data_IF_321472961968
#
_entry.id   IF_321472961968
#
_cell.length_a   1.000
_cell.length_b   1.000
_cell.length_c   1.000
_cell.angle_alpha   90.00
_cell.angle_beta   90.00
_cell.angle_gamma   90.00
#
_symmetry.space_group_name_H-M   'P 1'
#
loop_
_entity.id
_entity.type
_entity.pdbx_description
1 polymer ?
#
# COMPACT_ATOMS: atom_id res chain seq x y z
N UNK A 1 11.45 30.93 12.45
CA UNK A 1 11.65 31.91 10.95
C UNK A 1 11.06 32.95 11.24
N UNK A 2 11.32 34.39 10.26
CA UNK A 2 10.42 35.26 10.24
C UNK A 2 8.76 35.04 10.65
N UNK A 3 8.36 33.94 9.20
CA UNK A 3 7.14 33.75 9.35
C UNK A 3 6.37 33.26 9.96
N UNK A 4 6.73 32.65 10.91
CA UNK A 4 6.46 32.21 12.28
C UNK A 4 6.36 33.18 12.95
N UNK A 5 6.93 34.36 13.35
CA UNK A 5 6.43 35.21 14.34
C UNK A 5 5.97 36.17 13.62
N UNK A 6 5.12 36.18 12.29
CA UNK A 6 4.36 37.21 11.89
C UNK A 6 3.17 36.48 11.80
N UNK A 7 2.87 35.17 11.60
CA UNK A 7 2.05 34.26 12.13
C UNK A 7 1.71 34.82 13.66
N UNK A 8 2.53 34.52 14.67
CA UNK A 8 2.37 34.20 15.82
C UNK A 8 1.74 35.68 16.56
N UNK A 9 2.35 36.86 15.54
CA UNK A 9 1.53 38.29 15.99
C UNK A 9 0.51 38.28 15.81
N UNK A 10 -0.16 37.86 14.41
CA UNK A 10 -1.19 38.29 13.21
C UNK A 10 -2.37 37.18 14.71
N UNK A 11 -1.87 36.23 14.61
CA UNK A 11 -3.34 34.91 15.58
C UNK A 11 -3.21 35.29 17.09
N UNK A 12 -2.50 36.75 17.26
CA UNK A 12 -2.47 36.97 18.74
C UNK A 12 -1.68 35.89 20.05
N UNK A 13 -1.07 34.20 19.56
CA UNK A 13 -0.69 33.41 19.94
C UNK A 13 0.41 32.84 20.13
N UNK A 14 1.08 32.24 20.66
CA UNK A 14 2.63 31.18 20.17
C UNK A 14 2.08 30.13 19.78
N UNK A 15 2.44 29.88 18.70
CA UNK A 15 2.12 28.20 17.99
C UNK A 15 2.96 27.47 17.90
N UNK A 16 4.61 27.51 18.53
CA UNK A 16 5.47 27.20 19.07
C UNK A 16 6.46 27.23 19.70
N UNK A 17 6.34 25.98 20.72
CA UNK A 17 7.53 25.97 22.12
C UNK A 17 8.60 25.37 21.39
N UNK A 18 9.80 25.88 22.49
CA UNK A 18 11.24 25.75 21.54
C UNK A 18 11.78 24.91 22.25
N UNK A 19 11.89 23.19 22.34
CA UNK A 19 12.83 22.38 23.13
C UNK A 19 13.97 22.15 22.92
N UNK A 20 14.85 21.50 24.29
CA UNK A 20 16.12 21.18 23.96
C UNK A 20 16.54 20.44 22.51
N UNK A 21 15.31 19.44 22.04
CA UNK A 21 15.62 18.68 20.79
C UNK A 21 14.94 19.12 19.92
N UNK A 22 14.42 20.38 19.72
CA UNK A 22 13.58 21.37 18.35
C UNK A 22 12.48 21.77 18.95
N UNK A 23 11.52 21.98 18.07
CA UNK A 23 9.93 22.82 18.23
C UNK A 23 9.02 21.80 18.18
N UNK A 24 8.18 21.70 19.25
CA UNK A 24 6.84 21.40 19.33
C UNK A 24 5.25 22.54 19.35
N UNK A 25 4.33 22.22 18.25
CA UNK A 25 3.42 22.60 18.64
C UNK A 25 2.78 23.16 19.85
N UNK A 26 2.26 24.22 19.84
CA UNK A 26 1.63 24.22 21.32
C UNK A 26 -0.04 24.05 20.88
N UNK A 27 -0.67 24.17 21.76
CA UNK A 27 -2.38 24.25 21.45
C UNK A 27 -2.98 24.97 20.62
N UNK A 28 -3.08 26.01 20.42
CA UNK A 28 -2.66 27.22 19.47
C UNK A 28 -2.50 26.67 17.89
N UNK A 29 -0.71 26.62 18.14
CA UNK A 29 -0.68 25.66 16.68
C UNK A 29 -0.86 24.32 16.32
N UNK A 30 -1.30 24.11 17.14
CA UNK A 30 -2.43 22.70 16.38
C UNK A 30 -3.72 22.88 15.93
N UNK A 31 -4.31 23.92 16.32
CA UNK A 31 -5.18 24.65 16.09
C UNK A 31 -5.54 24.89 14.96
N UNK A 32 -4.17 25.43 14.65
CA UNK A 32 -3.89 26.69 13.29
C UNK A 32 -3.32 25.57 12.06
N UNK A 33 -2.44 24.43 12.46
CA UNK A 33 -2.59 23.82 11.43
C UNK A 33 -3.37 22.81 10.90
N UNK A 34 -4.29 22.58 12.22
CA UNK A 34 -5.65 21.32 12.11
C UNK A 34 -6.35 22.46 10.66
N UNK A 35 -6.44 23.79 10.59
CA UNK A 35 -6.81 24.96 10.55
C UNK A 35 -6.39 25.22 8.93
N UNK A 36 -5.08 25.09 8.61
CA UNK A 36 -4.38 25.31 7.50
C UNK A 36 -4.25 24.11 6.30
N UNK A 37 -4.64 23.07 6.90
CA UNK A 37 -5.10 21.57 6.32
C UNK A 37 -6.37 21.89 5.93
N UNK A 38 -7.06 22.07 6.32
CA UNK A 38 -8.79 22.13 5.93
C UNK A 38 -8.97 23.13 5.00
N UNK A 39 -7.85 24.01 5.25
CA UNK A 39 -8.09 25.41 4.04
C UNK A 39 -7.17 25.15 2.53
N UNK A 40 -6.23 24.11 2.58
CA UNK A 40 -5.37 23.01 2.20
C UNK A 40 -6.23 22.09 1.41
N UNK A 41 -7.26 21.50 1.71
CA UNK A 41 -8.48 20.89 0.95
C UNK A 41 -9.20 21.47 0.42
N UNK A 42 -9.84 22.47 1.00
CA UNK A 42 -10.99 23.15 0.17
C UNK A 42 -10.36 23.59 -0.63
N UNK A 43 -9.25 24.60 -0.95
CA UNK A 43 -8.77 24.95 -1.96
C UNK A 43 -7.80 23.54 -3.23
N UNK A 44 -7.70 22.44 -2.83
CA UNK A 44 -8.05 21.52 -3.74
C UNK A 44 -9.38 21.08 -4.14
N UNK A 45 -10.29 21.08 -3.28
CA UNK A 45 -11.39 21.03 -3.45
C UNK A 45 -11.94 21.86 -5.12
N UNK A 46 -11.69 23.16 -4.41
CA UNK A 46 -12.23 24.06 -5.45
C UNK A 46 -11.06 24.20 -6.82
N UNK A 47 -10.18 23.69 -6.71
CA UNK A 47 -9.46 22.97 -8.22
C UNK A 47 -9.98 22.05 -8.89
N UNK A 48 -10.65 20.96 -8.16
CA UNK A 48 -10.99 19.88 -8.57
C UNK A 48 -12.27 20.38 -9.39
N UNK A 49 -13.51 20.94 -8.75
CA UNK A 49 -14.74 21.19 -8.92
C UNK A 49 -14.75 22.51 -10.35
N UNK A 50 -13.70 22.87 -10.12
CA UNK A 50 -13.44 23.85 -11.46
C UNK A 50 -12.76 22.88 -12.74
N UNK A 51 -12.26 21.86 -12.40
CA UNK A 51 -11.80 20.66 -13.71
C UNK A 51 -12.97 20.22 -13.89
N UNK A 52 -13.97 19.93 -13.19
CA UNK A 52 -14.74 19.10 -13.61
C UNK A 52 -16.25 20.12 -14.44
N UNK A 53 -16.06 21.51 -14.45
CA UNK A 53 -16.85 22.23 -15.29
C UNK A 53 -16.54 21.92 -16.77
N UNK A 54 -15.18 21.26 -16.98
CA UNK A 54 -15.15 21.41 -18.60
C UNK A 54 -15.12 19.66 -18.72
N UNK A 55 -15.99 19.69 -19.82
CA UNK A 55 -16.53 18.21 -20.03
C UNK A 55 -15.77 17.45 -21.10
N UNK A 56 -14.04 17.69 -20.85
CA UNK A 56 -12.83 17.75 -21.48
C UNK A 56 -12.60 15.75 -21.07
N UNK A 57 -11.65 15.41 -22.03
CA UNK A 57 -10.87 14.43 -22.21
C UNK A 57 -10.37 14.15 -20.50
N UNK A 58 -9.96 13.13 -19.44
CA UNK A 58 -9.38 13.44 -18.51
C UNK A 58 -8.15 13.81 -18.72
N UNK A 59 -7.70 14.63 -18.25
CA UNK A 59 -6.39 15.44 -18.31
C UNK A 59 -5.37 15.28 -17.13
N UNK A 60 -4.18 15.52 -16.50
CA UNK A 60 -3.53 16.06 -15.83
C UNK A 60 -2.41 14.99 -15.01
N UNK A 61 -1.85 14.92 -14.10
CA UNK A 61 -0.94 14.00 -13.38
C UNK A 61 -1.47 13.39 -11.91
N UNK A 62 -1.29 12.18 -11.90
CA UNK A 62 -2.17 11.58 -10.98
C UNK A 62 -0.36 10.73 -10.58
N UNK A 63 -0.41 10.73 -8.96
CA UNK A 63 0.83 10.30 -8.42
C UNK A 63 -0.09 9.19 -7.31
N UNK A 64 0.66 7.70 -7.52
CA UNK A 64 0.54 7.10 -6.78
C UNK A 64 1.68 6.01 -6.03
N UNK A 65 1.50 5.87 -4.93
CA UNK A 65 2.33 5.60 -4.04
C UNK A 65 2.00 3.84 -4.05
N UNK A 66 2.64 3.03 -4.20
CA UNK A 66 2.77 1.66 -3.91
C UNK A 66 3.76 0.61 -3.91
N UNK A 67 3.47 -0.12 -2.62
CA UNK A 67 4.36 -1.62 -3.04
C UNK A 67 4.68 -2.63 -3.84
N UNK A 68 6.13 -3.09 -4.36
CA UNK A 68 6.75 -3.76 -5.42
C UNK A 68 6.01 -4.67 -5.99
N UNK A 69 4.92 -5.33 -4.96
CA UNK A 69 4.70 -6.06 -5.95
C UNK A 69 3.08 -5.63 -7.10
N UNK A 70 2.73 -4.83 -6.21
CA UNK A 70 1.71 -4.16 -6.72
C UNK A 70 1.74 -3.15 -8.07
N UNK A 71 2.98 -2.17 -7.99
CA UNK A 71 3.91 -1.76 -8.95
C UNK A 71 3.82 -2.51 -10.28
N UNK A 72 4.52 -3.70 -10.03
CA UNK A 72 5.02 -4.71 -11.17
C UNK A 72 3.39 -5.35 -11.25
N UNK A 73 2.46 -6.18 -10.72
CA UNK A 73 1.06 -6.43 -11.87
C UNK A 73 0.37 -6.05 -11.73
N UNK A 74 0.03 -5.00 -11.15
CA UNK A 74 -0.94 -3.73 -11.55
C UNK A 74 -0.67 -2.46 -11.90
N UNK A 75 0.16 -1.26 -11.73
CA UNK A 75 0.55 -0.09 -12.03
C UNK A 75 1.46 -0.23 -13.57
N UNK A 76 2.28 -0.96 -13.83
CA UNK A 76 3.15 -0.80 -15.03
C UNK A 76 2.03 -1.40 -15.87
N UNK A 77 1.45 -2.60 -16.23
CA UNK A 77 0.32 -2.95 -16.90
C UNK A 77 -0.30 -1.67 -17.10
N UNK A 78 -0.99 -0.90 -16.31
CA UNK A 78 -2.13 0.29 -16.27
C UNK A 78 -1.19 1.61 -17.03
N UNK A 79 -0.23 1.48 -16.91
CA UNK A 79 0.72 2.31 -17.68
C UNK A 79 0.51 2.17 -19.03
N UNK A 80 0.84 1.15 -19.62
CA UNK A 80 1.22 0.83 -20.86
C UNK A 80 -0.02 0.96 -21.54
N UNK A 81 -1.67 0.38 -20.69
CA UNK A 81 -2.90 0.78 -21.42
C UNK A 81 -3.16 2.22 -21.28
N UNK A 82 -3.09 2.85 -20.46
CA UNK A 82 -3.32 4.30 -20.45
C UNK A 82 -1.93 5.11 -21.58
N UNK A 83 -1.39 4.71 -21.67
CA UNK A 83 -0.71 5.64 -22.51
C UNK A 83 -1.44 5.61 -23.69
N UNK A 84 -1.97 4.53 -24.37
CA UNK A 84 -3.03 4.15 -25.84
C UNK A 84 -4.06 4.88 -25.38
N UNK A 85 -5.34 4.71 -24.18
CA UNK A 85 -6.32 4.99 -24.37
C UNK A 85 -6.42 6.33 -23.53
N UNK A 86 -6.15 6.75 -22.81
CA UNK A 86 -5.95 8.07 -22.09
C UNK A 86 -4.22 8.93 -22.10
N UNK A 87 -3.74 9.27 -23.57
CA UNK A 87 -2.52 9.85 -23.51
C UNK A 87 -2.29 11.26 -23.13
N UNK A 88 -3.56 11.95 -22.62
CA UNK A 88 -3.62 13.68 -21.72
C UNK A 88 -3.53 12.73 -20.17
N UNK A 89 -3.40 11.64 -20.03
CA UNK A 89 -2.84 10.79 -18.45
C UNK A 89 -1.72 10.99 -18.18
N UNK A 90 -1.01 11.61 -16.89
CA UNK A 90 0.20 11.33 -16.55
C UNK A 90 0.40 10.83 -15.22
N UNK A 91 0.45 9.22 -15.35
CA UNK A 91 0.83 8.39 -13.72
C UNK A 91 1.88 8.68 -13.39
N UNK A 92 2.31 9.29 -11.95
CA UNK A 92 3.14 8.84 -11.29
C UNK A 92 3.53 8.00 -10.33
N UNK A 93 4.02 6.78 -10.74
CA UNK A 93 4.23 5.31 -9.50
C UNK A 93 5.12 5.89 -9.31
N UNK A 94 5.10 5.68 -7.97
CA UNK A 94 6.23 5.71 -6.84
C UNK A 94 6.73 4.64 -5.91
N UNK A 95 7.37 3.57 -5.12
CA UNK A 95 7.25 2.33 -4.76
C UNK A 95 7.97 3.53 -3.18
N UNK A 96 6.50 2.88 -2.45
CA UNK A 96 6.78 3.29 -1.00
C UNK A 96 6.39 2.60 0.27
N UNK A 97 6.49 2.55 0.86
CA UNK A 97 6.06 2.01 2.46
C UNK A 97 4.72 2.40 2.78
N UNK A 98 3.71 2.37 3.37
CA UNK A 98 2.73 2.56 3.60
C UNK A 98 3.05 3.58 4.85
N UNK A 99 3.51 3.53 6.20
CA UNK A 99 3.94 4.74 6.89
C UNK A 99 4.82 5.46 5.84
N UNK A 100 5.04 5.56 5.03
CA UNK A 100 5.67 6.93 4.69
C UNK A 100 4.70 7.50 3.15
N UNK A 101 4.03 6.94 2.78
CA UNK A 101 2.89 7.24 1.97
C UNK A 101 1.76 8.18 1.99
N UNK A 102 1.09 7.37 3.49
CA UNK A 102 -0.27 7.88 3.97
C UNK A 102 0.17 9.64 4.65
N UNK A 103 1.14 10.10 4.83
CA UNK A 103 1.38 11.55 5.54
C UNK A 103 1.14 12.18 4.14
N UNK A 104 1.76 11.66 2.87
CA UNK A 104 1.96 12.09 1.71
C UNK A 104 1.00 12.34 1.38
N UNK A 105 -0.06 11.30 1.37
CA UNK A 105 -1.55 11.45 0.63
C UNK A 105 -2.56 12.37 1.72
N UNK A 106 -2.10 12.49 2.96
CA UNK A 106 -2.55 13.68 3.57
C UNK A 106 -3.13 14.91 2.94
N UNK A 107 -1.40 15.25 2.84
CA UNK A 107 -0.94 16.52 1.78
C UNK A 107 -0.80 16.59 0.66
N UNK A 108 -1.73 15.71 -0.10
CA UNK A 108 -1.92 15.98 -1.62
C UNK A 108 -0.49 16.30 -2.47
N UNK A 109 0.43 15.12 -1.57
CA UNK A 109 1.49 15.34 -2.78
C UNK A 109 1.81 13.35 -3.42
N UNK A 110 0.55 12.52 -3.06
CA UNK A 110 0.05 11.67 -3.58
C UNK A 110 -1.29 12.09 -3.67
N UNK A 111 -2.40 11.16 -4.80
CA UNK A 111 -3.12 10.85 -4.90
C UNK A 111 -3.95 9.47 -4.86
N UNK A 112 -3.13 8.73 -4.98
CA UNK A 112 -3.65 7.44 -4.57
C UNK A 112 -2.58 6.52 -3.94
N UNK A 113 -3.34 6.14 -2.97
CA UNK A 113 -2.09 4.70 -2.31
C UNK A 113 -2.40 3.16 -2.30
N UNK A 114 -1.73 2.19 -3.16
CA UNK A 114 -2.49 1.05 -2.91
C UNK A 114 -1.83 0.45 -1.56
N UNK A 115 -2.19 -0.07 -0.41
CA UNK A 115 -1.86 -1.05 0.66
C UNK A 115 -2.20 -2.39 0.71
N UNK A 116 -1.76 -2.78 1.32
CA UNK A 116 -2.28 -4.44 1.48
C UNK A 116 -1.91 -4.88 3.11
N UNK A 117 -3.34 -6.02 3.37
CA UNK A 117 -3.54 -6.44 4.15
C UNK A 117 -3.73 -7.63 4.15
N UNK A 118 -3.57 -8.58 5.26
CA UNK A 118 -3.87 -9.46 5.52
C UNK A 118 -5.68 -9.78 6.09
N UNK A 119 -6.12 -10.84 6.10
CA UNK A 119 -7.36 -11.10 6.24
C UNK A 119 -7.76 -10.07 7.52
N UNK A 120 -8.40 -9.92 8.06
CA UNK A 120 -9.74 -9.34 8.72
C UNK A 120 -8.31 -7.94 9.90
N UNK A 121 -7.65 -7.48 9.23
CA UNK A 121 -6.72 -6.76 9.65
C UNK A 121 -6.71 -5.27 9.48
N UNK A 122 -7.86 -5.08 8.43
CA UNK A 122 -8.05 -3.55 7.66
C UNK A 122 -8.79 -2.88 9.16
N UNK A 123 -8.04 -1.89 9.54
CA UNK A 123 -9.10 -0.64 10.24
C UNK A 123 -9.83 0.20 8.99
N UNK A 124 -10.67 -0.07 9.85
CA UNK A 124 -11.19 1.75 9.08
C UNK A 124 -10.71 3.05 8.40
N UNK A 125 -11.39 3.21 7.12
CA UNK A 125 -10.23 4.13 6.89
C UNK A 125 -10.39 5.63 7.26
N UNK A 126 -9.28 6.17 8.40
CA UNK A 126 -9.54 7.78 8.49
C UNK A 126 -10.42 8.56 7.90
N UNK A 127 -10.79 9.64 9.05
CA UNK A 127 -11.81 10.83 8.63
C UNK A 127 -10.72 11.01 7.28
N UNK A 128 -11.88 11.54 6.47
CA UNK A 128 -11.24 12.61 5.18
C UNK A 128 -10.68 11.36 4.56
N UNK A 129 -10.59 9.87 4.51
CA UNK A 129 -9.83 8.97 3.32
C UNK A 129 -11.06 7.60 3.07
N UNK A 130 -11.01 7.42 1.99
CA UNK A 130 -11.72 6.32 1.80
C UNK A 130 -10.70 5.53 1.13
N UNK A 131 -11.29 4.02 1.45
CA UNK A 131 -10.71 2.63 1.07
C UNK A 131 -11.51 2.20 0.01
N UNK A 132 -11.06 1.78 -1.07
CA UNK A 132 -12.02 0.89 -2.38
C UNK A 132 -11.07 -0.54 -2.21
N UNK A 133 -11.83 -1.52 -2.18
CA UNK A 133 -10.86 -2.87 -2.26
C UNK A 133 -10.79 -2.68 -3.96
N UNK A 134 -9.45 -3.88 -3.84
CA UNK A 134 -9.19 -3.63 -5.20
C UNK A 134 -8.79 -4.87 -5.78
N UNK A 135 -8.31 -6.12 -4.79
CA UNK A 135 -8.25 -7.17 -5.16
C UNK A 135 -8.18 -8.54 -3.67
N UNK A 136 -8.56 -9.36 -3.93
CA UNK A 136 -7.89 -10.44 -2.94
C UNK A 136 -7.32 -11.53 -3.80
N UNK A 137 -6.24 -11.93 -2.63
CA UNK A 137 -5.50 -12.89 -3.17
C UNK A 137 -4.86 -13.87 -2.47
N UNK A 138 -4.66 -15.20 -2.71
CA UNK A 138 -4.55 -16.57 -1.94
C UNK A 138 -2.80 -15.97 -1.36
N UNK A 139 -2.81 -16.47 -0.16
CA UNK A 139 -1.54 -16.75 0.53
C UNK A 139 -0.73 -18.00 -0.18
N UNK A 140 0.33 -18.13 -0.45
CA UNK A 140 0.58 -19.49 -1.51
C UNK A 140 2.74 -19.51 -0.10
N UNK A 141 2.54 -21.30 0.15
CA UNK A 141 3.71 -21.47 0.52
C UNK A 141 4.72 -21.56 -0.56
N UNK A 142 5.80 -21.06 -0.33
CA UNK A 142 6.89 -21.52 -1.49
C UNK A 142 8.19 -21.98 -0.59
N UNK A 143 8.32 -23.18 -1.58
CA UNK A 143 9.74 -24.25 -0.88
C UNK A 143 10.43 -24.19 -1.84
N UNK A 144 12.03 -25.04 -1.22
CA UNK A 144 12.74 -25.41 -2.00
C UNK A 144 12.42 -26.35 -3.07
N UNK A 145 12.86 -26.50 -4.28
CA UNK A 145 11.52 -27.78 -5.26
C UNK A 145 12.30 -28.95 -4.58
N UNK A 146 13.12 -29.23 -4.10
CA UNK A 146 14.08 -30.38 -3.93
C UNK A 146 13.75 -30.90 -2.38
N UNK A 147 13.05 -29.91 -1.70
CA UNK A 147 12.23 -30.31 -0.48
C UNK A 147 10.64 -30.66 -0.83
N UNK A 148 10.09 -31.86 -0.10
CA UNK A 148 8.73 -32.11 -0.23
C UNK A 148 7.70 -31.32 -0.31
N UNK A 149 7.15 -30.95 -0.86
CA UNK A 149 5.79 -29.90 -1.03
C UNK A 149 4.78 -30.56 0.15
N UNK A 150 4.07 -29.57 1.57
CA UNK A 150 3.88 -29.86 2.39
C UNK A 150 2.19 -29.74 1.56
N UNK A 151 1.35 -31.34 2.25
CA UNK A 151 0.10 -31.39 1.65
C UNK A 151 -0.85 -30.64 2.63
N UNK A 152 -0.24 -30.58 3.81
CA UNK A 152 -1.43 -29.92 4.90
C UNK A 152 -1.23 -28.77 5.41
N UNK A 153 -1.75 -28.05 6.39
CA UNK A 153 -1.46 -27.35 7.02
C UNK A 153 -0.79 -27.77 8.48
N UNK A 154 -0.91 -29.20 8.49
CA UNK A 154 -0.01 -29.72 9.87
C UNK A 154 1.83 -29.98 9.21
N UNK A 155 1.64 -30.09 7.96
CA UNK A 155 3.20 -30.32 7.97
C UNK A 155 4.16 -28.74 7.86
N UNK A 156 3.21 -27.77 7.86
CA UNK A 156 4.49 -26.54 8.09
C UNK A 156 4.61 -26.45 9.71
N UNK A 157 4.05 -26.63 10.43
CA UNK A 157 4.14 -26.81 11.79
C UNK A 157 6.03 -26.89 12.00
N UNK A 158 6.46 -27.88 11.24
CA UNK A 158 7.47 -28.23 11.76
C UNK A 158 9.10 -27.80 10.48
N UNK A 159 8.38 -27.17 9.41
CA UNK A 159 9.05 -26.08 8.76
C UNK A 159 10.17 -24.37 9.32
N UNK A 160 11.11 -24.46 8.60
CA UNK A 160 12.01 -23.55 9.03
C UNK A 160 11.31 -22.46 8.01
N UNK A 161 11.00 -21.14 8.66
CA UNK A 161 10.36 -20.09 7.83
C UNK A 161 11.08 -18.79 7.58
N UNK A 162 11.54 -18.03 6.42
CA UNK A 162 11.40 -17.30 6.34
C UNK A 162 10.20 -16.18 6.54
N UNK A 163 10.78 -15.08 7.44
CA UNK A 163 9.91 -14.10 7.83
C UNK A 163 9.63 -12.82 6.92
N UNK A 164 8.87 -11.83 7.35
CA UNK A 164 8.65 -10.86 6.69
C UNK A 164 9.01 -9.68 7.53
N UNK A 165 9.03 -8.69 7.36
CA UNK A 165 9.47 -7.23 8.48
C UNK A 165 8.01 -7.00 9.29
N UNK A 166 8.31 -7.16 10.46
CA UNK A 166 7.17 -6.69 11.21
C UNK A 166 6.74 -5.57 11.44
N UNK A 167 5.12 -5.48 10.81
CA UNK A 167 4.08 -4.41 10.51
C UNK A 167 3.87 -4.65 9.03
N UNK A 168 4.32 -5.89 7.90
CA UNK A 168 3.93 -6.10 6.80
C UNK A 168 2.58 -6.92 6.88
N UNK A 169 1.78 -7.21 5.70
CA UNK A 169 0.67 -8.16 5.18
C UNK A 169 1.28 -9.43 5.27
N UNK A 170 2.06 -9.86 5.27
CA UNK A 170 3.03 -11.36 4.93
C UNK A 170 3.19 -11.73 6.64
N UNK A 171 4.05 -10.52 7.75
CA UNK A 171 4.57 -11.08 8.81
C UNK A 171 3.15 -11.59 9.89
N UNK A 172 1.90 -10.54 9.25
CA UNK A 172 0.42 -10.64 9.50
C UNK A 172 -0.06 -12.21 9.56
N UNK A 173 0.11 -12.43 8.00
CA UNK A 173 -0.37 -13.74 7.50
C UNK A 173 0.66 -15.16 8.60
N UNK A 174 1.85 -14.58 8.49
CA UNK A 174 2.36 -16.13 9.65
C UNK A 174 2.52 -15.95 10.76
N UNK A 175 1.77 -14.62 11.32
CA UNK A 175 1.38 -14.89 12.99
C UNK A 175 0.21 -15.26 12.97
N UNK A 176 -0.81 -15.15 12.24
CA UNK A 176 -1.88 -15.98 12.06
C UNK A 176 -1.58 -17.10 11.83
N UNK A 177 -1.10 -18.25 10.52
CA UNK A 177 -0.62 -19.38 10.31
C UNK A 177 -0.31 -20.25 11.80
N UNK A 178 0.64 -19.44 13.16
CA UNK A 178 1.00 -19.86 13.85
C UNK A 178 0.00 -19.85 14.76
N UNK A 179 -0.91 -18.95 15.11
CA UNK A 179 -1.46 -19.11 16.04
C UNK A 179 -2.80 -20.14 15.60
N UNK A 180 -3.04 -20.32 14.18
CA UNK A 180 -3.84 -21.30 13.71
C UNK A 180 -3.59 -23.04 14.09
N UNK A 181 -2.30 -23.00 13.84
CA UNK A 181 -1.48 -24.22 14.24
C UNK A 181 -1.26 -24.62 15.14
N UNK A 182 -1.34 -23.87 16.05
CA UNK A 182 -1.28 -23.99 17.88
C UNK A 182 -0.07 -24.22 18.41
N UNK A 183 1.21 -23.94 17.63
CA UNK A 183 2.43 -24.28 17.79
C UNK A 183 3.17 -23.07 17.30
N UNK A 184 4.61 -22.54 18.04
CA UNK A 184 5.47 -21.39 17.74
C UNK A 184 6.42 -21.97 16.49
N UNK A 185 6.28 -21.07 15.43
CA UNK A 185 6.96 -21.85 14.06
C UNK A 185 8.22 -21.24 14.55
N UNK A 186 9.23 -22.39 13.79
CA UNK A 186 10.80 -21.80 13.73
C UNK A 186 11.02 -20.58 12.29
N UNK A 187 11.09 -19.57 13.15
CA UNK A 187 11.92 -18.34 11.96
C UNK A 187 13.56 -18.44 12.33
N UNK A 188 14.00 -17.95 11.03
CA UNK A 188 15.39 -17.80 11.30
C UNK A 188 16.61 -16.60 10.71
N UNK A 189 15.35 -16.62 9.29
CA UNK A 189 15.48 -15.27 8.92
C UNK A 189 14.68 -14.20 8.45
N UNK A 190 14.78 -12.76 8.54
CA UNK A 190 13.44 -11.68 7.61
C UNK A 190 14.60 -11.26 7.06
N UNK A 191 12.79 -10.68 5.69
CA UNK A 191 13.61 -10.33 4.74
C UNK A 191 11.97 -9.13 4.85
N UNK A 192 12.09 -7.93 3.75
CA UNK A 192 11.16 -6.92 3.60
C UNK A 192 10.78 -7.19 2.55
N UNK A 193 11.56 -7.68 1.26
CA UNK A 193 11.46 -7.70 -0.38
C UNK A 193 10.90 -9.07 -0.62
N UNK A 194 9.67 -9.29 -1.37
CA UNK A 194 9.45 -10.53 -1.59
C UNK A 194 10.47 -11.40 -2.66
N UNK A 195 11.36 -10.65 -3.22
CA UNK A 195 12.31 -11.13 -4.65
C UNK A 195 13.48 -11.97 -3.53
N UNK A 196 13.90 -11.00 -2.66
CA UNK A 196 14.60 -11.15 -1.62
C UNK A 196 14.47 -12.68 -0.98
N UNK A 197 13.09 -12.86 -0.28
CA UNK A 197 12.42 -14.20 0.26
C UNK A 197 12.64 -15.28 -0.81
N UNK A 198 12.50 -14.89 -2.15
CA UNK A 198 12.34 -15.95 -3.15
C UNK A 198 13.75 -16.38 -3.13
N UNK A 199 14.54 -15.62 -3.69
CA UNK A 199 15.63 -15.70 -3.48
C UNK A 199 16.53 -16.45 -2.37
N UNK A 200 16.37 -16.33 -1.26
CA UNK A 200 17.03 -17.10 0.11
C UNK A 200 15.88 -18.68 0.34
N UNK A 201 14.92 -18.89 -0.06
CA UNK A 201 14.18 -19.69 -0.51
C UNK A 201 15.35 -20.24 -2.01
N UNK A 202 15.04 -20.22 -2.51
CA UNK A 202 15.97 -21.14 -3.71
C UNK A 202 17.19 -21.34 -2.90
N UNK A 203 17.93 -20.55 -2.12
CA UNK A 203 19.11 -21.42 -1.47
C UNK A 203 19.07 -22.35 -0.38
N UNK A 204 17.99 -22.78 -0.27
CA UNK A 204 17.39 -23.65 0.75
C UNK A 204 17.34 -23.45 2.60
N UNK A 205 17.51 -21.97 2.54
CA UNK A 205 17.35 -21.28 3.82
C UNK A 205 15.68 -21.11 4.75
N UNK A 206 15.05 -21.79 4.27
CA UNK A 206 14.17 -22.14 4.45
C UNK A 206 12.08 -21.88 3.91
N UNK A 207 10.85 -21.87 3.97
CA UNK A 207 10.06 -22.06 3.18
C UNK A 207 9.45 -20.60 3.57
N UNK A 208 8.86 -20.17 2.74
CA UNK A 208 8.19 -18.45 2.68
C UNK A 208 6.47 -19.04 2.51
N UNK A 209 5.65 -17.77 3.32
CA UNK A 209 4.48 -17.33 3.07
C UNK A 209 4.26 -16.42 2.10
N UNK A 210 3.76 -16.55 0.79
CA UNK A 210 3.88 -15.14 0.11
C UNK A 210 2.73 -15.37 -1.03
N UNK A 211 2.34 -13.91 -1.22
CA UNK A 211 0.87 -14.21 -2.37
C UNK A 211 1.22 -13.86 -3.19
N UNK A 212 -0.22 -14.43 -3.93
CA UNK A 212 -0.28 -15.13 -5.06
C UNK A 212 0.98 -13.59 -6.33
N UNK A 213 0.50 -12.63 -5.65
CA UNK A 213 1.42 -11.25 -6.61
C UNK A 213 2.49 -11.29 -6.65
N UNK A 214 3.08 -11.72 -5.97
CA UNK A 214 4.26 -11.97 -5.59
C UNK A 214 5.23 -13.20 -6.36
N UNK A 215 4.11 -14.01 -6.28
CA UNK A 215 4.87 -15.23 -7.18
C UNK A 215 4.60 -15.01 -8.78
N UNK A 216 3.21 -14.74 -9.14
CA UNK A 216 3.12 -14.83 -10.48
C UNK A 216 3.90 -13.83 -11.23
N UNK A 217 3.58 -12.19 -10.59
CA UNK A 217 4.05 -11.27 -11.40
C UNK A 217 5.67 -11.44 -11.39
N UNK A 218 6.18 -11.78 -11.11
CA UNK A 218 7.71 -12.08 -10.37
C UNK A 218 8.67 -13.00 -11.27
N UNK A 219 9.94 -13.11 -11.49
CA UNK A 219 10.76 -14.39 -11.80
C UNK A 219 10.87 -14.94 -10.69
N UNK A 220 10.14 -16.23 -10.79
CA UNK A 220 9.88 -17.21 -9.59
C UNK A 220 11.52 -18.56 -10.59
N UNK A 221 12.70 -18.60 -9.48
CA UNK A 221 13.19 -19.35 -9.73
C UNK A 221 12.51 -20.95 -9.93
N UNK A 222 13.01 -21.37 -11.13
CA UNK A 222 12.91 -22.70 -11.44
C UNK A 222 12.97 -24.09 -10.23
N UNK A 223 14.21 -23.54 -9.11
CA UNK A 223 14.03 -24.09 -7.79
C UNK A 223 13.47 -24.04 -6.89
N UNK A 224 12.37 -23.44 -7.35
CA UNK A 224 11.05 -23.30 -6.43
C UNK A 224 10.03 -24.45 -6.37
N UNK A 225 9.20 -24.56 -5.45
CA UNK A 225 7.91 -25.32 -5.75
C UNK A 225 6.62 -24.34 -4.89
N UNK A 226 5.44 -23.72 -5.73
CA UNK A 226 4.50 -23.19 -5.29
C UNK A 226 3.48 -23.97 -4.92
N UNK A 227 3.27 -23.68 -3.80
CA UNK A 227 2.10 -24.66 -3.15
C UNK A 227 0.97 -24.12 -2.20
N UNK A 228 -0.68 -24.27 -2.87
CA UNK A 228 -1.81 -23.43 -2.97
C UNK A 228 -2.25 -24.60 -1.94
N UNK A 229 -2.72 -24.02 -0.47
CA UNK A 229 -3.01 -24.73 0.48
C UNK A 229 -4.24 -24.52 1.24
N UNK A 230 -5.49 -24.94 1.63
CA UNK A 230 -6.83 -24.39 2.22
C UNK A 230 -6.16 -23.82 3.30
N UNK A 231 -6.92 -22.89 3.47
CA UNK A 231 -6.38 -21.70 5.25
C UNK A 231 -5.66 -21.18 5.51
N UNK A 232 -4.90 -21.18 4.51
CA UNK A 232 -3.56 -20.00 4.10
C UNK A 232 -3.93 -18.59 4.35
N UNK A 233 -5.36 -18.50 4.27
CA UNK A 233 -6.13 -17.52 4.20
C UNK A 233 -5.94 -16.57 2.94
N UNK A 234 -5.83 -14.78 2.65
CA UNK A 234 -6.02 -14.04 1.68
C UNK A 234 -5.50 -12.88 2.17
N UNK A 235 -4.92 -12.24 1.31
CA UNK A 235 -3.90 -10.90 1.09
C UNK A 235 -5.02 -10.03 0.61
N UNK A 236 -5.62 -9.15 1.02
CA UNK A 236 -6.64 -7.82 0.21
C UNK A 236 -5.59 -6.79 0.32
N UNK A 237 -5.69 -6.19 -1.26
CA UNK A 237 -5.12 -5.04 -1.53
C UNK A 237 -6.49 -4.04 -1.49
N UNK A 238 -6.11 -2.92 -1.28
CA UNK A 238 -7.06 -1.51 -1.56
C UNK A 238 -6.38 -0.66 -1.59
N UNK A 239 -7.18 0.29 -2.30
CA UNK A 239 -6.52 1.53 -2.91
C UNK A 239 -6.99 2.95 -1.72
N UNK A 240 -6.49 3.61 -1.13
CA UNK A 240 -6.64 4.48 -0.19
C UNK A 240 -6.42 5.82 -0.99
N UNK A 241 -7.83 7.13 -1.17
CA UNK A 241 -7.58 8.23 -1.33
C UNK A 241 -8.31 9.06 -0.58
N UNK A 242 -8.03 10.25 -0.81
CA UNK A 242 -8.42 11.36 0.27
C UNK A 242 -10.43 11.38 -0.19
N UNK A 243 -11.20 11.61 0.58
CA UNK A 243 -12.32 11.78 0.37
C UNK A 243 -13.01 13.03 1.23
N UNK A 244 -13.27 13.72 0.17
CA UNK A 244 -13.96 14.89 0.53
C UNK A 244 -15.29 15.67 -0.39
N UNK A 245 -16.29 16.23 -0.14
CA UNK A 245 -17.18 16.74 -1.23
C UNK A 245 -16.89 16.15 -2.53
N UNK A 246 -15.95 16.55 -3.03
CA UNK A 246 -15.68 16.36 -4.36
C UNK A 246 -14.57 15.63 -4.58
N UNK A 247 -14.02 14.33 -4.21
CA UNK A 247 -13.07 13.74 -4.20
C UNK A 247 -13.62 12.06 -4.75
N UNK A 248 -12.73 11.71 -5.54
CA UNK A 248 -11.69 11.97 -6.25
C UNK A 248 -11.81 12.51 -7.58
N UNK A 249 -10.87 13.88 -7.87
CA UNK A 249 -11.14 14.22 -9.30
C UNK A 249 -11.60 13.66 -10.19
N UNK A 250 -11.70 13.93 -11.71
CA UNK A 250 -11.72 13.80 -13.23
C UNK A 250 -10.47 12.80 -13.16
N UNK A 251 -9.09 13.04 -13.35
CA UNK A 251 -7.90 12.55 -13.21
C UNK A 251 -8.11 10.98 -12.88
N UNK A 252 -8.03 11.77 -10.94
CA UNK A 252 -7.67 10.61 -10.00
C UNK A 252 -8.71 9.29 -10.48
N UNK A 253 -10.20 10.01 -10.63
CA UNK A 253 -10.84 9.08 -10.60
C UNK A 253 -11.18 7.75 -12.03
N UNK A 254 -10.76 8.63 -13.24
CA UNK A 254 -10.25 8.15 -14.08
C UNK A 254 -8.83 6.94 -14.47
N UNK A 255 -8.37 7.32 -13.33
CA UNK A 255 -7.06 6.21 -13.29
C UNK A 255 -7.25 5.14 -12.34
N UNK A 256 -8.16 5.21 -11.30
CA UNK A 256 -8.85 4.91 -10.48
C UNK A 256 -9.57 3.86 -11.34
N UNK A 257 -10.63 3.94 -11.80
CA UNK A 257 -11.42 3.09 -12.95
C UNK A 257 -11.04 2.21 -13.63
N UNK A 258 -9.32 2.65 -14.25
CA UNK A 258 -8.96 1.90 -15.28
C UNK A 258 -7.50 1.05 -14.12
N UNK A 259 -7.53 0.90 -12.76
CA UNK A 259 -6.75 0.06 -11.77
C UNK A 259 -7.94 -0.89 -11.78
N UNK A 260 -9.06 -0.51 -11.11
CA UNK A 260 -10.01 -1.49 -11.04
C UNK A 260 -10.21 -2.47 -11.87
N UNK A 261 -10.37 -2.04 -13.14
CA UNK A 261 -10.62 -2.62 -14.30
C UNK A 261 -9.62 -3.50 -14.69
N UNK A 262 -8.45 -2.68 -14.54
CA UNK A 262 -6.62 -3.74 -14.80
C UNK A 262 -7.04 -5.26 -13.17
N UNK A 263 -7.00 -4.79 -12.53
CA UNK A 263 -7.04 -5.63 -11.10
C UNK A 263 -8.69 -7.16 -11.66
N UNK A 264 -9.53 -6.62 -11.72
CA UNK A 264 -10.67 -7.78 -12.45
C UNK A 264 -10.22 -8.23 -13.51
N UNK A 265 -8.86 -7.98 -14.47
CA UNK A 265 -8.56 -8.87 -15.68
C UNK A 265 -7.40 -9.65 -15.45
N UNK A 266 -6.93 -9.43 -13.01
CA UNK A 266 -5.87 -10.39 -13.47
C UNK A 266 -6.25 -11.85 -13.14
N UNK A 267 -5.77 -12.61 -13.90
CA UNK A 267 -6.16 -14.70 -13.64
C UNK A 267 -5.33 -14.90 -12.45
N UNK A 268 -5.69 -14.91 -11.50
CA UNK A 268 -5.02 -15.64 -10.11
C UNK A 268 -5.15 -17.23 -10.17
N UNK A 269 -4.39 -17.73 -10.21
CA UNK A 269 -4.33 -19.07 -10.40
C UNK A 269 -5.30 -20.03 -9.00
#
# INVERSE_FOLDING_TARGET
>A
SQQIRLLERECGARVLDRTPTGAVLTAAGKVLADAAERIEDELTTVRRELADLDDSIPSGVVRVGSFASAVRALLLPLLSSLATTSPELEVIVEEAEERNALPRLRRGELDLVLMERDEHTLPAAPRGMADIPLLDESWLVVVPAEQAAPSTLADLARATWIDLAPGTAGAFALDRLERQLGVPLTTRHVAYDYDVVLAMVSQGLGCALLPELAVYSGLVPDELSVVRLPGLGVRQLVVRHRSTRTEPGPATRAVLEALLSQAQGIELG
#
